data_IF_041911460223
#
_entry.id   IF_041911460223
#
_cell.length_a   1.000
_cell.length_b   1.000
_cell.length_c   1.000
_cell.angle_alpha   90.00
_cell.angle_beta   90.00
_cell.angle_gamma   90.00
#
_symmetry.space_group_name_H-M   'P 1'
#
loop_
_entity.id
_entity.type
_entity.pdbx_description
1 polymer ?
#
# COMPACT_ATOMS: atom_id res chain seq x y z
N UNK A 1 -9.07 15.43 1.38
CA UNK A 1 -8.09 14.49 1.54
C UNK A 1 -8.54 12.99 1.72
N UNK A 2 -7.57 12.83 0.90
CA UNK A 2 -7.58 11.17 0.45
C UNK A 2 -7.21 10.52 1.61
N UNK A 3 -7.83 9.29 2.18
CA UNK A 3 -7.69 8.57 3.63
C UNK A 3 -5.93 8.37 2.93
N UNK A 4 -4.86 8.12 2.16
CA UNK A 4 -4.02 7.87 1.58
C UNK A 4 -2.71 9.32 2.43
N UNK A 5 -3.33 10.45 2.31
CA UNK A 5 -2.34 11.34 3.20
C UNK A 5 -2.23 10.65 4.85
N UNK A 6 -3.24 10.60 5.35
CA UNK A 6 -3.64 10.28 6.55
C UNK A 6 -3.27 9.08 7.49
N UNK A 7 -3.07 7.93 6.14
CA UNK A 7 -2.26 6.64 6.74
C UNK A 7 -1.03 6.60 6.84
N UNK A 8 -0.37 7.44 6.03
CA UNK A 8 1.42 7.86 6.37
C UNK A 8 1.72 7.98 7.38
N UNK A 9 1.16 9.23 7.96
CA UNK A 9 0.89 9.97 8.93
C UNK A 9 0.42 8.95 10.31
N UNK A 10 -0.24 8.22 10.24
CA UNK A 10 -0.68 6.86 10.94
C UNK A 10 0.54 6.13 11.27
N UNK A 11 0.96 5.13 10.34
CA UNK A 11 1.93 4.60 10.23
C UNK A 11 3.29 5.29 11.07
N UNK A 12 3.43 6.42 10.85
CA UNK A 12 4.66 7.03 11.19
C UNK A 12 4.52 7.40 12.82
N UNK A 13 3.37 7.58 13.09
CA UNK A 13 3.09 7.75 14.83
C UNK A 13 2.94 6.55 15.40
N UNK A 14 2.59 5.61 14.86
CA UNK A 14 2.38 4.33 15.35
C UNK A 14 3.70 3.57 15.59
N UNK A 15 4.39 3.64 14.49
CA UNK A 15 6.05 3.54 14.63
C UNK A 15 6.90 3.94 15.95
N UNK A 16 6.20 5.04 16.61
CA UNK A 16 7.28 5.45 17.40
C UNK A 16 6.73 4.64 19.09
N UNK A 17 5.64 4.15 18.52
CA UNK A 17 5.21 2.81 19.91
C UNK A 17 5.17 1.95 20.15
N UNK A 18 6.16 1.31 19.03
CA UNK A 18 6.69 -0.16 19.06
C UNK A 18 7.36 -0.14 17.70
N UNK A 19 8.45 -0.76 17.79
CA UNK A 19 9.37 -1.46 16.42
C UNK A 19 8.46 -2.11 15.34
N UNK A 20 8.43 -1.59 14.01
CA UNK A 20 7.70 -1.91 13.25
C UNK A 20 8.20 -3.25 12.17
N UNK A 21 7.88 -4.67 11.78
CA UNK A 21 8.34 -5.51 11.05
C UNK A 21 7.97 -5.40 9.03
N UNK A 22 6.78 -4.56 9.05
CA UNK A 22 6.09 -5.18 8.22
C UNK A 22 4.74 -4.38 8.17
N UNK A 23 4.30 -4.13 6.86
CA UNK A 23 2.76 -3.62 6.92
C UNK A 23 1.54 -4.21 6.26
N UNK A 24 0.63 -4.48 6.17
CA UNK A 24 -0.38 -4.23 5.31
C UNK A 24 -1.49 -3.09 4.53
N UNK A 25 -1.03 -2.93 3.65
CA UNK A 25 -2.24 -1.70 3.28
C UNK A 25 -3.47 -2.48 2.54
N UNK A 26 -4.54 -2.38 2.66
CA UNK A 26 -6.00 -2.58 2.39
C UNK A 26 -6.52 -1.76 1.76
N UNK A 27 -7.29 -1.62 0.69
CA UNK A 27 -8.74 -1.01 0.26
C UNK A 27 -7.48 -0.53 -1.23
N UNK A 28 -6.67 -1.29 -1.63
CA UNK A 28 -6.22 -0.80 -3.06
C UNK A 28 -7.22 -1.24 -4.37
N UNK A 29 -8.56 -1.71 -4.20
CA UNK A 29 -9.38 -1.63 -4.90
C UNK A 29 -9.98 -0.58 -5.62
N UNK A 30 -9.86 1.25 -4.75
CA UNK A 30 -10.52 2.28 -5.50
C UNK A 30 -8.87 2.90 -6.15
N UNK A 31 -10.19 4.16 -7.38
CA UNK A 31 -9.23 5.06 -8.17
C UNK A 31 -8.44 5.69 -7.60
N UNK A 32 -7.92 5.70 -6.14
CA UNK A 32 -6.68 6.74 -5.51
C UNK A 32 -4.97 6.36 -4.96
N UNK A 33 -4.94 4.75 -5.70
CA UNK A 33 -4.09 4.24 -4.24
C UNK A 33 -2.56 3.37 -4.22
N UNK A 34 -2.22 4.13 -6.38
CA UNK A 34 -1.00 3.02 -6.40
C UNK A 34 0.50 4.16 -5.58
N UNK A 35 -0.71 5.79 -5.45
CA UNK A 35 1.10 6.68 -4.62
C UNK A 35 1.36 6.33 -3.36
N UNK A 36 0.25 6.21 -2.31
CA UNK A 36 0.59 5.38 -1.21
C UNK A 36 1.46 4.55 -0.82
N UNK A 37 1.51 3.32 -1.65
CA UNK A 37 2.15 2.26 -1.30
C UNK A 37 3.57 2.30 -1.58
N UNK A 38 4.21 3.63 -2.78
CA UNK A 38 5.04 4.15 -2.96
C UNK A 38 5.71 4.95 -2.31
N UNK A 39 5.02 5.85 -2.09
CA UNK A 39 5.12 6.89 -0.18
C UNK A 39 5.37 6.27 0.73
N UNK A 40 5.13 5.07 1.08
CA UNK A 40 4.98 4.21 2.49
C UNK A 40 6.55 3.55 1.84
N UNK A 41 7.21 3.37 0.93
CA UNK A 41 8.52 2.49 0.56
C UNK A 41 9.44 3.68 0.62
N UNK A 42 9.10 4.92 0.48
CA UNK A 42 10.21 6.17 0.43
C UNK A 42 9.92 6.76 2.03
N UNK A 43 9.21 6.70 3.15
CA UNK A 43 9.28 7.20 4.14
C UNK A 43 9.57 5.78 5.01
N UNK A 44 9.09 4.61 5.01
CA UNK A 44 9.40 3.41 5.84
C UNK A 44 10.90 2.36 5.00
N UNK A 45 11.57 1.92 6.00
CA UNK A 45 11.99 1.25 5.57
C UNK A 45 11.77 -0.52 5.96
N UNK A 46 10.86 -0.67 5.85
CA UNK A 46 10.30 -1.89 6.58
C UNK A 46 9.41 -2.40 4.70
N UNK A 47 9.17 -3.42 4.94
CA UNK A 47 8.60 -4.21 4.05
C UNK A 47 6.79 -4.25 3.77
N UNK A 48 6.28 -3.81 2.72
CA UNK A 48 4.59 -3.76 2.73
C UNK A 48 4.71 -5.44 2.59
N UNK A 49 4.37 -6.01 2.99
CA UNK A 49 4.11 -7.64 2.88
C UNK A 49 2.83 -8.06 2.46
N UNK A 50 1.77 -7.24 2.41
CA UNK A 50 0.18 -7.88 2.04
C UNK A 50 -0.48 -6.15 1.19
N UNK A 51 -1.45 -7.16 0.36
CA UNK A 51 -2.48 -6.00 0.02
C UNK A 51 -4.11 -6.39 0.32
N UNK A 52 -4.46 -5.45 0.11
CA UNK A 52 -5.78 -5.82 0.10
C UNK A 52 -7.03 -5.38 -0.90
N UNK A 53 -7.54 -5.95 -1.86
CA UNK A 53 -7.69 -5.72 -3.04
C UNK A 53 -9.20 -5.69 -3.47
N UNK A 54 -10.04 -5.65 -2.01
CA UNK A 54 -11.46 -5.86 -1.91
C UNK A 54 -11.91 -5.88 -0.50
N UNK A 55 -13.32 -6.25 -0.11
CA UNK A 55 -13.82 -6.38 0.92
C UNK A 55 -14.05 -8.29 1.57
N UNK A 56 -13.81 -8.94 0.87
CA UNK A 56 -13.90 -10.75 1.05
C UNK A 56 -12.73 -10.89 1.34
N UNK A 57 -12.26 -12.17 2.36
CA UNK A 57 -11.50 -12.89 2.94
C UNK A 57 -10.25 -13.21 1.79
N UNK A 58 -10.67 -13.64 0.54
CA UNK A 58 -9.91 -13.82 -0.31
C UNK A 58 -9.54 -12.82 -1.05
N UNK A 59 -9.72 -11.65 -0.52
CA UNK A 59 -9.38 -10.14 -1.68
C UNK A 59 -7.60 -9.60 -0.64
N UNK A 60 -7.51 -10.53 0.00
CA UNK A 60 -5.78 -10.34 0.74
C UNK A 60 -4.71 -11.17 -0.07
N UNK A 61 -3.79 -10.14 -0.45
CA UNK A 61 -2.57 -10.88 -1.50
C UNK A 61 -1.24 -10.55 -0.66
N UNK A 62 -0.27 -11.35 -1.09
CA UNK A 62 1.27 -10.87 -1.11
C UNK A 62 1.63 -9.51 -1.90
N UNK A 63 2.30 -8.62 -1.40
CA UNK A 63 2.35 -7.56 -1.83
C UNK A 63 4.04 -8.01 -3.16
N UNK A 64 3.44 -8.56 -4.37
CA UNK A 64 4.62 -7.95 -5.24
C UNK A 64 5.03 -7.10 -6.31
N UNK A 65 6.00 -6.07 -5.15
CA UNK A 65 6.42 -4.69 -6.09
C UNK A 65 6.19 -4.91 -7.54
N UNK A 66 6.68 -6.13 -8.77
CA UNK A 66 6.54 -5.59 -10.21
C UNK A 66 5.37 -6.06 -10.49
N UNK A 67 4.37 -6.73 -10.15
CA UNK A 67 2.91 -6.70 -10.20
C UNK A 67 1.99 -5.66 -9.80
N UNK A 68 2.39 -4.93 -8.94
CA UNK A 68 1.59 -3.22 -8.32
C UNK A 68 2.44 -2.16 -9.53
N UNK A 69 3.60 -2.08 -9.61
CA UNK A 69 4.30 -1.25 -10.52
C UNK A 69 3.78 -1.67 -12.00
N UNK A 70 3.00 -3.37 -12.55
CA UNK A 70 2.65 -3.15 -13.52
C UNK A 70 1.18 -2.71 -13.74
N UNK A 71 0.37 -2.76 -12.64
CA UNK A 71 -1.18 -2.35 -12.24
C UNK A 71 -1.04 -0.65 -12.31
N UNK A 72 0.22 -0.10 -12.03
CA UNK A 72 0.46 1.41 -11.77
C UNK A 72 -0.15 2.14 -13.41
N UNK A 73 0.66 1.06 -14.22
CA UNK A 73 1.03 2.26 -15.59
C UNK A 73 0.34 0.69 -16.66
N UNK A 74 -1.31 0.69 -16.56
CA UNK A 74 -1.87 -0.04 -17.72
C UNK A 74 -1.19 0.21 -18.73
N UNK A 75 -0.72 -0.47 -19.83
CA UNK A 75 -0.35 0.14 -21.24
C UNK A 75 -1.40 1.02 -22.19
N UNK A 76 -1.30 2.33 -21.83
CA UNK A 76 -2.24 3.11 -22.60
C UNK A 76 -2.16 2.62 -24.80
N UNK A 77 -1.90 2.02 -24.82
CA UNK A 77 -1.50 1.04 -26.20
C UNK A 77 -2.64 -0.37 -26.53
N UNK A 78 -3.54 0.49 -27.28
CA UNK A 78 -4.32 0.51 -28.32
C UNK A 78 -5.34 1.28 -28.16
#
# INVERSE_FOLDING_TARGET
GSAGSNGLIQAKEFSKSTPLTGMCVSKLDGSYKGGIVVAIHGEFKFPVRYVGLGEGPDDLEEFDPQTFAAALFPDDSV
#
